data_IF_426533831322
#
_entry.id   IF_426533831322
#
_cell.length_a   1.000
_cell.length_b   1.000
_cell.length_c   1.000
_cell.angle_alpha   90.00
_cell.angle_beta   90.00
_cell.angle_gamma   90.00
#
_symmetry.space_group_name_H-M   'P 1'
#
loop_
_entity.id
_entity.type
_entity.pdbx_description
1 polymer ?
#
# COMPACT_ATOMS: atom_id res chain seq x y z
N UNK A 1 -31.47 6.62 -34.44
CA UNK A 1 -30.20 5.69 -33.43
C UNK A 1 -31.03 5.02 -32.98
N UNK A 2 -30.48 3.64 -32.98
CA UNK A 2 -31.68 2.54 -32.15
C UNK A 2 -31.50 2.56 -30.98
N UNK A 3 -32.33 2.12 -30.13
CA UNK A 3 -32.40 2.46 -28.81
C UNK A 3 -31.00 0.94 -28.17
N UNK A 4 -31.14 0.14 -28.75
CA UNK A 4 -30.12 -0.65 -28.50
C UNK A 4 -28.90 -0.23 -28.64
N UNK A 5 -28.10 0.66 -29.23
CA UNK A 5 -26.82 1.59 -29.78
C UNK A 5 -26.26 2.46 -28.21
N UNK A 6 -27.69 3.24 -28.09
CA UNK A 6 -27.74 3.91 -26.32
C UNK A 6 -27.78 3.31 -26.01
N UNK A 7 -28.08 1.92 -25.20
CA UNK A 7 -28.32 1.03 -23.98
C UNK A 7 -26.53 0.15 -23.99
N UNK A 8 -25.95 0.07 -25.35
CA UNK A 8 -24.74 -0.14 -25.60
C UNK A 8 -23.43 0.70 -25.20
N UNK A 9 -23.90 1.80 -25.72
CA UNK A 9 -23.10 3.33 -25.14
C UNK A 9 -23.16 3.27 -23.68
N UNK A 10 -24.16 3.33 -23.08
CA UNK A 10 -24.28 3.85 -21.48
C UNK A 10 -23.88 2.53 -20.91
N UNK A 11 -23.86 1.24 -21.00
CA UNK A 11 -23.32 0.09 -20.44
C UNK A 11 -21.82 0.38 -20.89
N UNK A 12 -21.17 0.48 -21.52
CA UNK A 12 -19.58 1.19 -21.85
C UNK A 12 -18.91 1.90 -21.04
N UNK A 13 -19.71 3.91 -21.42
CA UNK A 13 -19.37 4.42 -20.16
C UNK A 13 -19.38 3.88 -18.60
N UNK A 14 -20.40 3.32 -18.24
CA UNK A 14 -20.43 2.91 -16.53
C UNK A 14 -19.38 2.05 -16.37
N UNK A 15 -19.21 0.78 -17.33
CA UNK A 15 -17.80 0.01 -17.35
C UNK A 15 -16.15 0.60 -17.11
N UNK A 16 -16.27 1.71 -18.09
CA UNK A 16 -14.98 2.47 -17.83
C UNK A 16 -15.17 3.03 -16.58
N UNK A 17 -16.04 4.23 -15.89
CA UNK A 17 -16.29 4.42 -14.96
C UNK A 17 -16.16 3.82 -13.57
N UNK A 18 -16.47 2.00 -13.31
CA UNK A 18 -16.76 1.10 -12.48
C UNK A 18 -14.87 0.64 -12.71
N UNK A 19 -14.02 0.49 -13.87
CA UNK A 19 -12.99 0.36 -13.58
C UNK A 19 -11.84 1.55 -13.34
N UNK A 20 -11.82 2.91 -13.47
CA UNK A 20 -11.52 4.25 -12.77
C UNK A 20 -11.83 4.12 -11.35
N UNK A 21 -12.92 3.83 -11.21
CA UNK A 21 -12.96 3.70 -9.69
C UNK A 21 -12.40 2.81 -9.05
N UNK A 22 -12.32 1.32 -9.36
CA UNK A 22 -11.87 0.11 -8.84
C UNK A 22 -9.81 0.15 -8.76
N UNK A 23 -9.46 1.32 -9.46
CA UNK A 23 -8.17 1.41 -9.57
C UNK A 23 -7.20 2.54 -8.28
N UNK A 24 -8.05 3.13 -7.76
CA UNK A 24 -8.04 3.76 -6.19
C UNK A 24 -7.69 2.81 -5.28
N UNK A 25 -9.10 2.36 -5.27
CA UNK A 25 -9.24 1.13 -4.03
C UNK A 25 -8.06 0.21 -3.67
N UNK A 26 -7.76 -0.59 -5.55
CA UNK A 26 -7.06 -1.81 -5.18
C UNK A 26 -5.19 -1.04 -4.92
N UNK A 27 -5.14 -0.14 -4.98
CA UNK A 27 -4.18 0.86 -4.54
C UNK A 27 -4.10 1.13 -3.27
N UNK A 28 -4.98 1.64 -2.28
CA UNK A 28 -5.26 1.60 -0.84
C UNK A 28 -5.08 0.29 -0.62
N UNK A 29 -5.78 -0.64 -0.81
CA UNK A 29 -5.80 -2.50 -0.54
C UNK A 29 -4.24 -3.11 -0.56
N UNK A 30 -3.46 -2.48 -1.91
CA UNK A 30 -2.21 -3.00 -1.56
C UNK A 30 -1.05 -2.15 -0.35
N UNK A 31 -1.20 -0.77 -0.35
CA UNK A 31 -0.90 -0.19 0.45
C UNK A 31 -1.13 -0.43 2.15
N UNK A 32 -2.07 -0.72 2.27
CA UNK A 32 -2.80 -1.57 3.60
C UNK A 32 -2.07 -2.76 3.85
N UNK A 33 -2.14 -3.92 3.21
CA UNK A 33 -1.47 -5.10 2.88
C UNK A 33 0.11 -4.96 3.07
N UNK A 34 0.39 -4.15 2.47
CA UNK A 34 1.91 -4.02 2.42
C UNK A 34 2.34 -3.51 3.68
N UNK A 35 1.21 -2.58 4.89
CA UNK A 35 2.02 -2.18 5.95
C UNK A 35 1.41 -2.48 7.03
N UNK A 36 0.73 -3.74 6.78
CA UNK A 36 0.30 -4.95 7.94
C UNK A 36 1.68 -5.57 7.79
N UNK A 37 2.07 -6.01 6.43
CA UNK A 37 3.39 -6.93 6.37
C UNK A 37 5.05 -6.01 6.83
N UNK A 38 4.61 -4.90 6.59
CA UNK A 38 6.32 -4.35 7.23
C UNK A 38 5.86 -4.15 8.39
N UNK A 39 4.29 -4.07 9.09
CA UNK A 39 4.51 -3.62 10.55
C UNK A 39 4.87 -4.88 10.96
N UNK A 40 4.54 -6.51 10.98
CA UNK A 40 5.03 -7.70 11.51
C UNK A 40 6.61 -7.24 11.11
N UNK A 41 7.53 -7.26 9.99
CA UNK A 41 8.35 -7.69 10.04
C UNK A 41 9.24 -6.66 11.43
N UNK A 42 8.93 -5.05 11.23
CA UNK A 42 9.34 -4.60 11.92
C UNK A 42 9.24 -4.70 13.49
N UNK A 43 8.19 -5.15 13.89
CA UNK A 43 7.75 -5.90 15.12
C UNK A 43 8.64 -6.94 15.40
N UNK A 44 8.33 -7.59 14.54
CA UNK A 44 9.41 -9.17 14.38
C UNK A 44 11.22 -8.34 15.01
N UNK A 45 11.65 -7.20 14.48
CA UNK A 45 12.99 -6.75 14.61
C UNK A 45 13.26 -5.94 16.20
N UNK A 46 12.07 -5.22 16.21
CA UNK A 46 11.82 -4.55 17.37
C UNK A 46 12.19 -5.62 18.73
N UNK A 47 11.75 -6.89 18.80
CA UNK A 47 12.53 -7.95 19.95
C UNK A 47 13.67 -7.86 19.83
N UNK A 48 14.34 -7.83 18.91
CA UNK A 48 15.96 -8.06 19.33
C UNK A 48 16.52 -7.18 19.43
N UNK A 49 15.48 -5.39 20.43
CA UNK A 49 15.81 -4.59 20.88
C UNK A 49 16.41 -3.55 19.63
N UNK A 50 15.79 -3.89 18.45
CA UNK A 50 16.17 -2.68 17.07
C UNK A 50 15.71 -1.00 18.08
N UNK A 51 14.64 -1.15 18.69
CA UNK A 51 14.25 0.47 19.40
C UNK A 51 13.65 1.40 18.26
N UNK A 52 12.90 0.55 16.75
CA UNK A 52 12.45 1.09 15.65
C UNK A 52 10.89 1.46 15.73
N UNK A 53 10.35 2.67 16.41
CA UNK A 53 8.95 3.15 16.36
C UNK A 53 8.08 2.44 15.59
N UNK A 54 6.99 1.35 15.58
CA UNK A 54 6.01 1.10 14.58
C UNK A 54 5.05 1.98 14.31
N UNK A 55 4.88 2.67 13.34
CA UNK A 55 4.01 3.76 12.65
C UNK A 55 3.92 3.38 11.13
N UNK A 56 2.57 4.25 10.92
CA UNK A 56 1.99 3.47 9.30
C UNK A 56 3.03 3.76 8.52
N UNK A 57 4.20 5.03 8.54
CA UNK A 57 4.57 4.92 7.32
C UNK A 57 5.59 4.45 7.06
N UNK A 58 6.50 4.09 8.45
CA UNK A 58 7.65 3.05 8.82
C UNK A 58 7.50 1.84 8.11
N UNK A 59 5.89 1.38 8.85
CA UNK A 59 5.50 -0.24 8.21
C UNK A 59 5.25 0.01 6.75
N UNK A 60 4.90 0.90 5.87
CA UNK A 60 4.19 1.25 4.57
C UNK A 60 5.84 1.19 4.26
N UNK A 61 6.83 1.91 4.24
CA UNK A 61 8.47 1.26 3.64
C UNK A 61 8.99 0.35 3.81
N UNK A 62 8.85 -0.35 5.35
CA UNK A 62 9.29 -1.76 5.10
C UNK A 62 8.58 -2.60 4.75
N UNK A 63 7.24 -2.81 4.49
CA UNK A 63 6.62 -3.48 4.01
C UNK A 63 6.53 -3.20 1.84
N UNK A 64 6.67 -2.37 1.86
CA UNK A 64 6.76 -1.85 0.32
C UNK A 64 8.24 -2.39 0.02
N UNK A 65 9.16 -1.84 0.52
CA UNK A 65 10.71 -2.18 0.08
C UNK A 65 11.18 -3.60 0.64
N UNK A 66 10.46 -3.86 1.60
CA UNK A 66 11.30 -5.34 2.19
C UNK A 66 12.65 -5.30 3.26
N UNK A 67 13.55 -6.17 2.68
CA UNK A 67 14.87 -6.15 3.65
C UNK A 67 15.42 -4.09 3.26
N UNK A 68 15.71 -3.96 1.84
CA UNK A 68 16.12 -2.47 2.05
C UNK A 68 15.54 -1.63 2.69
N UNK A 69 14.28 -1.49 2.88
CA UNK A 69 13.11 -0.36 3.32
C UNK A 69 13.47 -0.68 5.40
N UNK A 70 13.63 -1.90 5.87
CA UNK A 70 14.25 -2.02 6.67
C UNK A 70 15.76 -1.25 6.98
N UNK A 71 16.18 -1.77 6.43
CA UNK A 71 17.82 -1.41 6.58
C UNK A 71 18.01 0.07 6.20
N UNK A 72 17.01 0.88 5.72
CA UNK A 72 17.25 2.28 5.92
C UNK A 72 16.12 2.59 7.46
N UNK A 73 15.32 2.36 7.71
CA UNK A 73 14.80 2.77 8.77
C UNK A 73 15.79 2.13 9.75
N UNK A 74 16.49 0.95 10.06
CA UNK A 74 17.70 1.14 11.15
C UNK A 74 18.58 1.83 10.94
N UNK A 75 18.91 2.53 9.89
CA UNK A 75 20.08 3.70 9.77
C UNK A 75 19.28 4.97 10.14
N UNK A 76 18.37 5.37 10.13
CA UNK A 76 17.55 6.32 10.44
C UNK A 76 17.57 6.08 11.64
N UNK A 77 17.22 5.28 12.48
CA UNK A 77 17.47 5.53 14.20
C UNK A 77 18.66 5.26 14.62
N UNK A 78 19.74 5.31 14.21
CA UNK A 78 21.14 5.04 14.35
C UNK A 78 21.71 6.35 14.07
N UNK A 79 21.02 6.71 13.28
CA UNK A 79 21.88 8.27 13.11
C UNK A 79 20.74 9.41 13.92
N UNK A 80 19.49 8.97 13.87
CA UNK A 80 18.67 10.12 14.85
C UNK A 80 19.02 10.13 16.62
N UNK A 81 20.28 9.46 16.67
CA UNK A 81 20.18 9.28 18.00
C UNK A 81 18.41 9.38 18.77
#
# INVERSE_FOLDING_TARGET
MDIAAGVALAVLIFAVLGKVLSLPFRIVWKLITNSVVGAIILWVIDLFGAGIEINFLRALIAGFFGIPGVIVLLLERMMGH
#
